data_IF_542485787185
#
_entry.id   IF_542485787185
#
_cell.length_a   1.000
_cell.length_b   1.000
_cell.length_c   1.000
_cell.angle_alpha   90.00
_cell.angle_beta   90.00
_cell.angle_gamma   90.00
#
_symmetry.space_group_name_H-M   'P 1'
#
loop_
_entity.id
_entity.type
_entity.pdbx_description
1 polymer ?
#
# COMPACT_ATOMS: atom_id res chain seq x y z
N UNK A 1 13.59 -37.50 -50.33
CA UNK A 1 13.69 -36.26 -49.99
C UNK A 1 12.19 -36.09 -48.83
N UNK A 2 11.53 -36.88 -48.78
CA UNK A 2 9.76 -36.96 -47.99
C UNK A 2 10.01 -36.97 -46.80
N UNK A 3 11.24 -37.11 -46.08
CA UNK A 3 11.70 -38.07 -44.51
C UNK A 3 11.88 -36.93 -44.07
N UNK A 4 12.41 -35.83 -44.56
CA UNK A 4 13.14 -34.47 -43.91
C UNK A 4 11.82 -33.53 -43.60
N UNK A 5 11.07 -33.24 -44.20
CA UNK A 5 9.77 -32.16 -44.54
C UNK A 5 8.98 -32.73 -42.95
N UNK A 6 8.96 -33.99 -42.94
CA UNK A 6 8.19 -34.79 -41.59
C UNK A 6 8.19 -33.90 -40.39
N UNK A 7 9.83 -34.12 -40.02
CA UNK A 7 10.89 -33.72 -39.23
C UNK A 7 10.92 -32.63 -38.57
N UNK A 8 10.99 -31.18 -39.77
CA UNK A 8 11.04 -29.78 -39.26
C UNK A 8 9.75 -29.14 -39.09
N UNK A 9 8.56 -30.51 -39.69
CA UNK A 9 7.68 -29.96 -39.35
C UNK A 9 7.02 -30.04 -37.88
N UNK A 10 7.22 -31.23 -37.45
CA UNK A 10 7.25 -32.09 -36.21
C UNK A 10 8.00 -30.62 -35.18
N UNK A 11 9.47 -30.51 -35.27
CA UNK A 11 9.83 -29.26 -34.71
C UNK A 11 9.31 -27.83 -34.39
N UNK A 12 8.92 -27.68 -35.90
CA UNK A 12 7.92 -26.07 -35.84
C UNK A 12 6.17 -26.46 -34.48
N UNK A 13 5.64 -27.49 -34.78
CA UNK A 13 4.61 -27.98 -34.25
C UNK A 13 4.99 -27.98 -32.37
N UNK A 14 6.07 -28.71 -32.23
CA UNK A 14 6.43 -28.52 -30.73
C UNK A 14 6.96 -27.10 -30.17
N UNK A 15 7.51 -26.71 -31.06
CA UNK A 15 8.21 -24.81 -30.83
C UNK A 15 7.11 -24.12 -30.33
N UNK A 16 6.08 -24.40 -31.49
CA UNK A 16 4.78 -23.65 -31.15
C UNK A 16 3.78 -23.94 -29.87
N UNK A 17 3.86 -25.49 -29.62
CA UNK A 17 3.32 -26.00 -28.57
C UNK A 17 3.85 -24.84 -27.72
N UNK A 18 5.32 -25.08 -27.37
CA UNK A 18 5.60 -24.71 -26.17
C UNK A 18 6.02 -23.05 -25.61
N UNK A 19 6.04 -21.99 -27.06
CA UNK A 19 5.83 -21.10 -27.21
C UNK A 19 4.32 -20.45 -26.71
N UNK A 20 2.99 -20.99 -27.03
CA UNK A 20 1.65 -21.19 -26.19
C UNK A 20 1.71 -21.84 -25.06
N UNK A 21 2.27 -23.04 -24.74
CA UNK A 21 2.65 -23.18 -23.55
C UNK A 21 2.96 -22.13 -22.35
N UNK A 22 3.90 -21.71 -22.55
CA UNK A 22 4.85 -20.54 -21.52
C UNK A 22 4.17 -19.05 -22.11
N UNK A 23 3.17 -18.86 -22.89
CA UNK A 23 2.41 -17.66 -23.14
C UNK A 23 1.07 -18.11 -21.99
N UNK A 24 0.44 -19.36 -21.85
CA UNK A 24 -0.65 -19.42 -20.57
C UNK A 24 -0.18 -19.76 -19.45
N UNK A 25 1.29 -19.87 -19.91
CA UNK A 25 1.81 -19.54 -17.95
C UNK A 25 2.02 -18.25 -17.37
N UNK A 26 2.16 -17.64 -18.68
CA UNK A 26 2.44 -16.12 -18.24
C UNK A 26 1.18 -15.75 -17.30
N UNK A 27 1.44 -15.48 -16.45
CA UNK A 27 0.11 -14.60 -15.29
C UNK A 27 -0.29 -13.55 -16.23
N UNK A 28 -1.55 -14.17 -16.57
CA UNK A 28 -2.68 -12.59 -16.99
C UNK A 28 -3.04 -11.73 -16.00
N UNK A 29 -2.14 -10.60 -15.35
CA UNK A 29 -2.45 -10.25 -14.48
C UNK A 29 -3.86 -9.21 -14.60
N UNK A 30 -4.77 -10.07 -14.11
CA UNK A 30 -5.89 -9.37 -14.71
C UNK A 30 -6.27 -7.94 -13.74
N UNK A 31 -5.72 -6.88 -14.59
CA UNK A 31 -6.17 -5.60 -14.08
C UNK A 31 -7.42 -5.67 -12.97
N UNK A 32 -7.61 -4.62 -11.64
CA UNK A 32 -8.38 -4.70 -10.98
C UNK A 32 -9.76 -4.27 -11.66
N UNK A 33 -11.32 -4.39 -11.41
CA UNK A 33 -12.15 -3.65 -11.97
C UNK A 33 -12.66 -2.46 -11.75
N UNK A 34 -11.31 -1.93 -10.87
CA UNK A 34 -11.83 -0.78 -10.21
C UNK A 34 -11.03 0.30 -10.57
N UNK A 35 -10.02 0.05 -10.88
CA UNK A 35 -8.69 0.63 -11.80
C UNK A 35 -8.82 1.05 -13.11
N UNK A 36 -8.15 2.36 -13.10
CA UNK A 36 -7.64 2.66 -14.64
C UNK A 36 -6.27 3.13 -14.44
N UNK A 37 -5.68 2.71 -15.37
CA UNK A 37 -4.20 3.50 -15.80
C UNK A 37 -4.76 4.63 -16.80
N UNK A 38 -3.23 5.61 -16.62
CA UNK A 38 -3.13 6.93 -16.94
C UNK A 38 -1.77 6.94 -17.45
N UNK A 39 -1.53 7.59 -18.90
CA UNK A 39 -0.12 7.26 -19.07
C UNK A 39 0.20 9.12 -20.28
N UNK A 40 0.92 9.40 -20.55
CA UNK A 40 1.21 10.51 -20.62
C UNK A 40 1.34 10.10 -22.16
N UNK A 41 -0.19 10.34 -22.72
CA UNK A 41 -0.35 10.67 -24.51
C UNK A 41 -1.29 11.01 -24.86
N UNK A 42 -2.52 10.67 -23.90
CA UNK A 42 -3.85 10.53 -24.20
C UNK A 42 -4.48 11.65 -23.89
N UNK A 43 -4.40 12.75 -23.64
CA UNK A 43 -4.58 14.32 -23.26
C UNK A 43 -4.69 14.19 -21.60
N UNK A 44 -4.02 13.07 -21.13
CA UNK A 44 -4.01 13.00 -19.12
C UNK A 44 -2.95 13.82 -18.78
N UNK A 45 -3.32 14.75 -17.70
CA UNK A 45 -2.72 15.82 -16.42
C UNK A 45 -1.83 14.71 -15.88
N UNK A 46 -2.48 13.40 -15.75
CA UNK A 46 -1.76 12.58 -14.63
C UNK A 46 -1.15 11.25 -15.48
N UNK A 47 -0.33 10.81 -14.63
CA UNK A 47 0.48 9.38 -15.12
C UNK A 47 0.50 8.64 -13.42
N UNK A 48 -0.34 7.46 -14.08
CA UNK A 48 -0.23 6.67 -13.15
C UNK A 48 -1.35 5.88 -12.83
N UNK A 49 -2.35 5.57 -11.64
CA UNK A 49 -3.73 4.95 -11.48
C UNK A 49 -4.62 5.74 -10.77
N UNK A 50 -5.94 5.31 -11.25
CA UNK A 50 -6.84 5.35 -10.42
C UNK A 50 -8.11 4.47 -10.03
N UNK A 51 -8.30 4.81 -8.77
CA UNK A 51 -9.09 3.49 -8.20
C UNK A 51 -10.67 4.34 -7.34
N UNK A 52 -11.57 3.73 -8.43
CA UNK A 52 -12.74 4.47 -8.73
C UNK A 52 -14.09 3.61 -7.47
N UNK A 53 -14.39 4.17 -6.59
CA UNK A 53 -15.17 3.32 -5.48
C UNK A 53 -16.31 2.88 -6.16
N UNK A 54 -17.30 1.79 -5.35
CA UNK A 54 -18.33 1.37 -5.96
C UNK A 54 -19.55 2.16 -5.72
N UNK A 55 -19.38 3.39 -4.51
CA UNK A 55 -20.13 4.47 -4.33
C UNK A 55 -19.52 5.69 -4.87
N UNK A 56 -20.47 6.07 -5.90
CA UNK A 56 -20.17 7.34 -6.98
C UNK A 56 -19.57 8.56 -6.13
N UNK A 57 -20.37 8.91 -5.02
CA UNK A 57 -20.14 10.06 -4.20
C UNK A 57 -18.56 9.93 -3.69
N UNK A 58 -18.02 9.24 -3.11
CA UNK A 58 -16.32 8.98 -2.68
C UNK A 58 -15.46 8.62 -3.83
N UNK A 59 -14.76 10.04 -3.70
CA UNK A 59 -13.90 10.51 -4.40
C UNK A 59 -12.01 9.38 -5.15
N UNK A 60 -11.69 9.15 -6.08
CA UNK A 60 -11.32 7.67 -6.52
C UNK A 60 -10.16 8.31 -5.57
N UNK A 61 -9.11 7.12 -5.46
CA UNK A 61 -7.88 7.48 -5.07
C UNK A 61 -6.72 7.10 -6.23
N UNK A 62 -5.88 8.19 -6.45
CA UNK A 62 -4.82 8.11 -7.35
C UNK A 62 -3.95 8.30 -7.05
N UNK A 63 -2.95 7.45 -8.05
CA UNK A 63 -1.48 7.51 -7.06
C UNK A 63 -0.31 7.20 -8.64
N UNK A 64 0.43 7.92 -8.34
CA UNK A 64 1.69 7.98 -9.45
C UNK A 64 2.68 7.03 -9.23
N UNK A 65 2.56 6.08 -9.93
CA UNK A 65 2.66 5.03 -9.86
C UNK A 65 2.99 3.82 -11.07
N UNK A 66 3.99 3.30 -11.28
CA UNK A 66 4.47 2.43 -12.47
C UNK A 66 3.13 1.67 -13.03
N UNK A 67 3.08 0.83 -13.67
CA UNK A 67 2.04 0.40 -14.25
C UNK A 67 1.75 -0.90 -13.37
N UNK A 68 2.97 -1.75 -13.31
CA UNK A 68 3.40 -3.15 -12.69
C UNK A 68 3.13 -2.10 -10.98
N UNK A 69 3.52 -1.51 -10.42
CA UNK A 69 2.97 -1.41 -9.08
C UNK A 69 1.14 -0.77 -8.59
N UNK A 70 1.03 -0.55 -9.54
CA UNK A 70 -0.61 -0.41 -9.79
C UNK A 70 -1.45 -1.80 -9.79
N UNK A 71 -0.92 -2.60 -10.32
CA UNK A 71 -1.23 -3.82 -10.14
C UNK A 71 -1.20 -4.64 -8.69
N UNK A 72 -0.18 -4.13 -8.12
CA UNK A 72 -0.21 -4.89 -6.65
C UNK A 72 -0.98 -4.05 -5.58
N UNK A 73 -1.48 -2.83 -6.31
CA UNK A 73 -2.56 -2.27 -5.00
C UNK A 73 -3.83 -3.66 -5.23
N UNK A 74 -4.17 -3.82 -3.70
CA UNK A 74 -5.41 -3.83 -3.45
C UNK A 74 -6.16 -2.96 -3.16
N UNK A 75 -7.66 -3.43 -3.71
CA UNK A 75 -9.00 -2.30 -3.86
C UNK A 75 -9.69 -2.80 -4.43
N UNK A 76 -11.15 -3.45 -3.21
CA UNK A 76 -12.51 -3.92 -3.57
C UNK A 76 -13.76 -2.70 -4.00
N UNK A 77 -13.37 -1.60 -4.13
CA UNK A 77 -13.96 -0.71 -4.66
C UNK A 77 -14.71 0.26 -3.14
N UNK A 78 -14.17 -0.45 -1.97
CA UNK A 78 -14.58 0.10 -0.79
C UNK A 78 -14.08 1.58 -0.50
N UNK A 79 -14.14 2.14 0.94
CA UNK A 79 -13.39 3.18 1.03
C UNK A 79 -11.95 3.01 1.65
N UNK A 80 -11.42 2.53 1.14
CA UNK A 80 -10.42 1.92 1.81
C UNK A 80 -9.38 1.26 0.83
N UNK A 81 -7.66 1.10 0.41
CA UNK A 81 -7.53 0.89 -0.27
C UNK A 81 -6.14 0.48 0.39
N UNK A 82 -5.48 -0.54 -0.18
CA UNK A 82 -4.29 -1.32 0.60
C UNK A 82 -2.78 -1.39 -0.49
N UNK A 83 -1.86 -1.36 -0.12
CA UNK A 83 -0.59 -1.87 -0.88
C UNK A 83 0.99 -2.01 0.26
N UNK A 84 1.45 -2.70 -0.70
CA UNK A 84 2.56 -3.26 0.66
C UNK A 84 4.51 -2.35 0.16
N UNK A 85 5.04 -2.54 0.78
CA UNK A 85 6.47 -1.55 0.43
C UNK A 85 7.06 -1.56 1.18
N UNK A 86 8.35 -1.92 0.13
CA UNK A 86 9.76 -2.44 1.11
C UNK A 86 10.06 -1.28 1.90
N UNK A 87 10.57 -1.46 3.06
CA UNK A 87 11.93 -0.14 3.25
C UNK A 87 13.03 -0.63 3.63
N UNK A 88 13.89 0.25 2.93
CA UNK A 88 13.73 1.79 2.96
C UNK A 88 13.38 2.12 1.62
N UNK A 89 13.19 1.59 0.61
CA UNK A 89 13.13 1.67 -1.23
C UNK A 89 11.69 2.35 -1.51
N UNK A 90 10.53 2.27 -1.07
CA UNK A 90 9.56 2.68 -1.22
C UNK A 90 8.99 1.98 -2.29
N UNK A 91 9.56 0.87 -2.79
CA UNK A 91 9.29 0.13 -3.88
C UNK A 91 7.57 -0.98 -3.38
N UNK A 92 6.50 -0.95 -4.34
CA UNK A 92 5.77 -1.30 -4.15
C UNK A 92 5.84 -3.45 -4.47
N UNK A 93 5.74 -3.51 -3.59
CA UNK A 93 5.86 -5.28 -3.72
C UNK A 93 4.49 -5.96 -3.12
N UNK A 94 4.70 -7.39 -3.86
CA UNK A 94 3.36 -8.17 -3.64
C UNK A 94 2.82 -8.15 -2.10
N UNK A 95 1.86 -8.80 -1.91
CA UNK A 95 1.30 -8.52 -0.89
C UNK A 95 1.55 -9.82 0.20
N UNK A 96 2.15 -11.12 -0.40
CA UNK A 96 2.72 -12.28 0.29
C UNK A 96 4.09 -11.69 0.66
N UNK A 97 4.63 -10.75 0.49
CA UNK A 97 6.01 -9.81 0.71
C UNK A 97 6.70 -11.21 0.71
N UNK A 98 6.84 -11.83 -0.22
CA UNK A 98 8.10 -13.05 -0.37
C UNK A 98 9.43 -12.52 -1.02
N UNK A 99 10.57 -12.76 0.28
CA UNK A 99 11.42 -11.88 -0.55
C UNK A 99 11.93 -10.58 -0.06
N UNK A 100 10.89 -9.73 0.63
CA UNK A 100 10.58 -8.73 1.54
C UNK A 100 11.70 -9.03 2.69
N UNK A 101 12.64 -8.08 3.12
CA UNK A 101 13.42 -7.58 4.56
C UNK A 101 12.26 -6.99 5.35
N UNK A 102 11.80 -6.12 4.47
CA UNK A 102 11.26 -5.27 5.83
C UNK A 102 9.75 -4.70 5.37
N UNK A 103 8.69 -5.43 4.83
CA UNK A 103 7.24 -5.33 4.18
C UNK A 103 6.53 -3.85 4.96
N UNK A 104 6.22 -3.15 4.73
CA UNK A 104 5.40 -2.02 5.75
C UNK A 104 3.91 -1.78 4.47
N UNK A 105 2.90 -2.66 4.82
CA UNK A 105 1.72 -2.61 4.43
C UNK A 105 0.99 -1.54 4.84
N UNK A 106 0.62 -0.61 4.23
CA UNK A 106 0.04 0.69 4.07
C UNK A 106 -1.69 0.46 3.75
N UNK A 107 -2.37 0.52 4.44
CA UNK A 107 -3.70 1.52 4.30
C UNK A 107 -4.37 2.19 4.38
N UNK A 108 -4.81 2.59 3.29
CA UNK A 108 -5.36 4.10 3.15
C UNK A 108 -7.13 4.19 3.48
N UNK A 109 -7.80 4.75 4.56
CA UNK A 109 -9.19 4.94 4.40
C UNK A 109 -9.62 6.33 4.08
N UNK A 110 -10.32 6.71 3.22
CA UNK A 110 -11.14 8.29 3.34
C UNK A 110 -12.41 8.08 4.28
N UNK A 111 -12.26 8.84 5.16
CA UNK A 111 -12.82 9.19 6.44
C UNK A 111 -13.93 10.97 6.17
N UNK A 112 -14.81 10.99 6.76
CA UNK A 112 -15.71 12.42 6.92
C UNK A 112 -14.61 13.09 7.77
N UNK A 113 -13.98 14.14 7.88
CA UNK A 113 -13.62 14.99 8.99
C UNK A 113 -14.69 15.69 10.18
N UNK A 114 -15.65 15.59 9.45
CA UNK A 114 -16.93 16.10 10.65
C UNK A 114 -17.27 14.82 11.96
N UNK A 115 -16.68 15.28 13.17
CA UNK A 115 -17.05 14.82 14.44
C UNK A 115 -15.77 13.74 14.26
N UNK A 116 -14.85 14.08 13.38
CA UNK A 116 -13.66 12.79 13.59
C UNK A 116 -12.98 13.42 14.75
N UNK A 117 -12.27 12.30 15.71
CA UNK A 117 -11.38 12.64 16.82
C UNK A 117 -10.55 11.40 17.05
N UNK A 118 -8.88 11.79 16.51
CA UNK A 118 -8.32 10.65 16.20
C UNK A 118 -7.96 10.52 18.13
N UNK A 119 -8.12 11.45 18.64
CA UNK A 119 -7.79 11.29 20.56
C UNK A 119 -8.89 10.65 21.18
N UNK A 120 -9.84 10.52 20.68
CA UNK A 120 -11.00 9.69 20.96
C UNK A 120 -10.80 8.45 22.11
N UNK A 121 -9.82 7.70 21.54
CA UNK A 121 -9.53 6.28 22.08
C UNK A 121 -8.28 6.56 23.66
N UNK A 122 -7.87 7.78 23.70
CA UNK A 122 -7.11 8.15 24.84
C UNK A 122 -8.12 9.05 25.72
N UNK A 123 -9.11 9.36 25.48
CA UNK A 123 -10.13 10.39 26.24
C UNK A 123 -10.28 9.35 27.67
N UNK A 124 -9.43 10.38 28.91
CA UNK A 124 -9.94 10.24 30.61
C UNK A 124 -8.36 9.11 30.51
N UNK A 125 -7.78 9.21 29.86
CA UNK A 125 -6.29 8.24 29.99
C UNK A 125 -5.19 9.35 30.27
N UNK A 126 -4.28 9.33 31.32
CA UNK A 126 -3.30 9.66 31.26
C UNK A 126 -1.80 8.63 30.67
N UNK A 127 -0.63 9.43 30.07
CA UNK A 127 0.53 8.83 29.88
C UNK A 127 0.98 8.06 31.05
N UNK A 128 1.32 6.80 30.77
CA UNK A 128 1.96 6.23 31.68
C UNK A 128 3.79 6.27 31.59
N UNK A 129 4.13 6.41 30.34
CA UNK A 129 5.50 7.04 30.39
C UNK A 129 5.46 8.04 29.09
N UNK A 130 6.83 8.74 29.30
CA UNK A 130 7.28 9.73 28.77
C UNK A 130 8.59 9.82 28.54
N UNK A 131 8.96 9.91 27.32
CA UNK A 131 10.35 9.47 26.55
C UNK A 131 10.78 10.23 25.07
N UNK A 132 11.45 11.30 25.15
CA UNK A 132 11.62 11.32 23.56
C UNK A 132 10.65 12.48 23.22
N UNK A 133 9.54 12.94 23.75
CA UNK A 133 8.47 13.52 23.23
C UNK A 133 7.57 12.38 22.85
N UNK A 134 7.44 11.02 23.19
CA UNK A 134 6.48 10.33 22.64
C UNK A 134 6.03 9.34 24.11
N UNK A 135 4.69 9.97 24.39
CA UNK A 135 3.39 9.60 25.69
C UNK A 135 3.36 7.96 25.22
N UNK A 136 3.28 6.86 26.17
CA UNK A 136 3.20 5.60 26.19
C UNK A 136 2.00 5.68 27.31
N UNK A 137 1.19 5.00 26.49
CA UNK A 137 -0.82 5.00 27.01
C UNK A 137 -0.77 3.09 27.39
N UNK A 138 -1.25 2.61 28.29
CA UNK A 138 -1.68 1.31 28.79
C UNK A 138 -3.39 1.45 28.22
N UNK A 139 -3.67 0.37 27.09
CA UNK A 139 -4.99 0.31 26.56
C UNK A 139 -5.24 -0.51 26.67
N UNK A 140 -6.22 -1.54 26.94
CA UNK A 140 -7.02 -2.69 26.97
C UNK A 140 -5.73 -3.91 27.38
N UNK A 141 -4.44 -3.76 27.81
CA UNK A 141 -3.47 -4.67 27.95
C UNK A 141 -2.58 -4.24 26.43
N UNK A 142 -2.72 -3.99 25.87
CA UNK A 142 -1.61 -3.02 24.53
C UNK A 142 -0.94 -1.74 25.49
N UNK A 143 0.12 -1.64 24.67
CA UNK A 143 1.55 -0.66 24.77
C UNK A 143 0.57 0.38 23.38
N UNK A 144 0.73 1.50 23.48
CA UNK A 144 0.23 2.62 22.84
C UNK A 144 1.34 3.76 23.26
N UNK A 145 1.23 3.71 21.62
CA UNK A 145 2.31 5.19 21.88
C UNK A 145 2.14 6.12 21.08
N UNK A 146 1.98 7.77 21.48
CA UNK A 146 1.81 8.78 20.79
C UNK A 146 2.55 9.57 20.99
N UNK A 147 3.38 10.09 19.29
CA UNK A 147 3.69 11.45 19.03
C UNK A 147 3.64 12.30 18.17
N UNK A 148 4.00 13.47 18.04
CA UNK A 148 3.72 14.35 16.84
C UNK A 148 5.08 14.13 16.29
N UNK A 149 3.99 13.77 14.85
CA UNK A 149 5.41 13.76 13.19
C UNK A 149 5.44 14.56 13.15
N UNK A 150 6.42 14.86 12.13
CA UNK A 150 7.32 15.70 11.36
C UNK A 150 6.56 17.18 11.02
N UNK A 151 5.14 16.63 10.82
CA UNK A 151 4.58 17.43 9.36
C UNK A 151 3.32 18.15 10.90
N UNK A 152 3.34 18.02 12.04
CA UNK A 152 2.96 18.43 12.95
C UNK A 152 1.42 17.54 13.68
N UNK A 153 1.25 16.31 12.70
CA UNK A 153 0.07 15.58 12.78
C UNK A 153 0.42 14.44 13.93
N UNK A 154 -0.56 14.00 14.74
CA UNK A 154 -0.57 13.34 15.71
C UNK A 154 -0.31 11.90 15.12
N UNK A 155 0.60 10.61 15.50
CA UNK A 155 1.04 9.44 15.43
C UNK A 155 0.31 8.84 16.45
N UNK A 156 -0.21 8.02 16.36
CA UNK A 156 -0.76 6.67 17.31
C UNK A 156 0.13 5.31 16.61
N UNK A 157 0.49 4.87 17.42
CA UNK A 157 1.61 3.59 17.65
C UNK A 157 0.77 2.12 18.71
N UNK A 158 0.71 0.83 18.26
CA UNK A 158 0.18 0.05 18.68
C UNK A 158 1.06 -1.22 18.63
N UNK A 159 1.30 -1.86 19.60
CA UNK A 159 2.46 -2.74 19.77
C UNK A 159 1.64 -4.30 19.59
N UNK A 160 1.81 -4.93 18.69
CA UNK A 160 1.34 -6.59 18.27
C UNK A 160 2.01 -7.36 18.76
N UNK A 161 1.81 -8.88 18.66
CA UNK A 161 3.16 -9.65 19.02
C UNK A 161 3.95 -9.83 17.99
N UNK A 162 3.65 -9.82 16.71
CA UNK A 162 5.15 -9.60 15.61
C UNK A 162 5.53 -8.11 14.38
N UNK A 163 4.50 -7.31 14.88
CA UNK A 163 4.13 -6.02 14.01
C UNK A 163 3.70 -4.90 14.87
N UNK A 164 4.08 -4.17 15.20
CA UNK A 164 3.82 -2.57 14.73
C UNK A 164 2.98 -1.95 13.93
N UNK A 165 1.85 -1.99 14.52
CA UNK A 165 1.07 -0.82 13.79
C UNK A 165 0.82 0.68 13.77
N UNK A 166 0.89 1.54 13.07
CA UNK A 166 0.77 3.50 13.07
C UNK A 166 -0.36 3.43 12.49
N UNK A 167 -0.79 4.42 13.00
CA UNK A 167 -2.23 5.88 11.86
C UNK A 167 -1.95 6.93 12.55
N UNK A 168 -2.53 7.66 11.36
CA UNK A 168 -2.41 9.04 10.90
C UNK A 168 -3.46 9.71 10.29
N UNK A 169 -3.63 11.10 10.65
CA UNK A 169 -4.58 11.74 9.39
C UNK A 169 -3.33 12.02 8.39
N UNK A 170 -3.49 11.99 7.26
CA UNK A 170 -2.52 12.65 6.12
C UNK A 170 -4.07 13.60 5.23
N UNK A 171 -3.46 14.61 4.30
CA UNK A 171 -4.20 16.03 4.04
C UNK A 171 -5.53 15.70 4.52
N UNK A 172 -6.32 16.39 3.45
CA UNK A 172 -7.76 16.61 4.18
C UNK A 172 -8.51 15.49 4.51
N UNK A 173 -8.41 14.28 4.86
CA UNK A 173 -9.42 13.58 5.07
C UNK A 173 -8.75 11.75 4.64
N UNK A 174 -7.74 11.57 4.89
CA UNK A 174 -7.10 10.51 4.80
C UNK A 174 -6.60 9.83 6.04
N UNK A 175 -6.98 8.54 6.64
CA UNK A 175 -6.66 7.87 7.15
C UNK A 175 -5.71 6.73 7.11
N UNK A 176 -4.72 7.05 7.36
CA UNK A 176 -3.92 5.95 6.77
C UNK A 176 -2.90 5.04 8.10
N UNK A 177 -3.12 3.92 7.89
CA UNK A 177 -2.55 2.58 8.51
C UNK A 177 -1.47 2.39 7.92
N UNK A 178 -0.03 1.88 8.74
CA UNK A 178 0.87 1.67 8.45
C UNK A 178 1.25 0.25 9.37
N UNK A 179 0.92 -0.54 8.68
CA UNK A 179 1.81 -2.09 9.92
C UNK A 179 2.97 -2.70 9.57
N UNK A 180 4.17 -3.16 10.31
CA UNK A 180 5.22 -3.47 10.02
C UNK A 180 6.25 -3.96 10.87
N UNK A 181 6.99 -4.62 10.72
CA UNK A 181 7.99 -5.65 11.82
C UNK A 181 8.63 -5.16 12.70
N UNK A 182 8.60 -5.77 13.91
CA UNK A 182 8.66 -5.17 15.27
C UNK A 182 10.61 -4.52 15.08
N UNK A 183 10.91 -5.37 14.54
CA UNK A 183 12.88 -5.29 14.18
C UNK A 183 12.79 -3.88 13.80
N UNK A 184 11.89 -3.10 13.41
CA UNK A 184 11.78 -1.66 12.76
C UNK A 184 11.43 -0.71 14.34
N UNK A 185 12.49 -0.52 15.21
CA UNK A 185 11.90 -0.14 16.34
C UNK A 185 12.23 1.50 16.57
N UNK A 186 12.75 1.90 15.58
CA UNK A 186 12.59 3.73 15.44
C UNK A 186 11.07 4.02 14.91
N UNK A 187 10.49 4.22 15.53
CA UNK A 187 8.47 4.56 15.00
C UNK A 187 8.72 5.72 14.26
N UNK A 188 9.80 6.66 14.40
CA UNK A 188 9.78 7.95 14.31
C UNK A 188 10.22 8.20 12.80
N UNK A 189 11.09 7.37 12.60
CA UNK A 189 11.96 6.76 11.18
C UNK A 189 10.69 6.40 10.13
N UNK A 190 9.84 5.00 10.87
CA UNK A 190 8.66 4.61 10.08
C UNK A 190 7.67 5.40 9.97
N UNK A 191 7.22 6.31 10.32
CA UNK A 191 6.35 7.59 10.26
C UNK A 191 6.65 8.38 8.64
N UNK A 192 7.53 9.11 9.30
CA UNK A 192 9.04 9.45 8.44
C UNK A 192 8.88 9.32 7.06
N UNK A 193 9.20 8.01 6.75
CA UNK A 193 9.43 7.02 5.59
C UNK A 193 7.92 7.27 5.42
N UNK A 194 6.47 6.85 5.78
CA UNK A 194 5.75 6.29 4.85
C UNK A 194 4.75 7.68 4.87
N UNK A 195 5.08 9.18 5.72
CA UNK A 195 4.75 10.04 5.16
C UNK A 195 5.49 10.46 3.48
N UNK A 196 6.91 10.60 3.74
CA UNK A 196 7.58 10.87 2.20
C UNK A 196 7.30 9.73 0.98
N UNK A 197 6.70 8.70 1.39
CA UNK A 197 6.08 7.93 0.33
C UNK A 197 4.44 8.27 -0.02
N UNK A 198 3.58 8.66 0.76
CA UNK A 198 1.96 9.33 0.51
C UNK A 198 2.31 10.75 -0.11
N UNK A 199 3.62 11.67 0.20
CA UNK A 199 4.13 12.57 -0.22
C UNK A 199 4.36 12.30 -1.98
N UNK A 200 5.09 11.57 -2.41
CA UNK A 200 5.39 11.24 -3.97
C UNK A 200 4.14 10.35 -4.17
N UNK A 201 3.82 9.65 -4.02
CA UNK A 201 2.80 8.95 -4.22
C UNK A 201 1.47 9.14 -4.39
N UNK A 202 0.65 9.90 -3.53
CA UNK A 202 -0.42 10.51 -3.43
C UNK A 202 -0.85 11.66 -4.44
N UNK A 203 -1.42 11.12 -5.25
CA UNK A 203 -2.13 12.25 -6.50
C UNK A 203 -3.42 13.09 -6.11
N UNK A 204 -3.39 13.95 -5.31
CA UNK A 204 -4.76 14.43 -4.89
C UNK A 204 -4.76 16.15 -5.56
#
# INVERSE_FOLDING_TARGET
MARSVSRSLYWLGAAAAVVLLLYSLLPTTQDSPYMKLHSTGEGSVFTGCEFSSIQHDVPAFRFSMSPQACRLVRYDGSSGIEFTLEYPTAEVVSDDAKGSRYPIALFIQRISMEGFDADRHLRGKHPVALADGIEGYEVGGFQERKFTGKDGVSVYVSDYVATVRANRLYGSGLWVFYQYPKELTDVRAVDEFALSVLDKLVAE
#
